data_IF_868748319387
#
_entry.id   IF_868748319387
#
_cell.length_a   1.000
_cell.length_b   1.000
_cell.length_c   1.000
_cell.angle_alpha   90.00
_cell.angle_beta   90.00
_cell.angle_gamma   90.00
#
_symmetry.space_group_name_H-M   'P 1'
#
loop_
_entity.id
_entity.type
_entity.pdbx_description
1 polymer ?
#
# COMPACT_ATOMS: atom_id res chain seq x y z
N UNK A 1 6.68 4.53 -20.60
CA UNK A 1 8.36 4.37 -20.01
C UNK A 1 8.41 4.33 -18.83
N UNK A 2 8.73 3.66 -17.83
CA UNK A 2 8.93 3.39 -16.51
C UNK A 2 10.21 3.68 -16.28
N UNK A 3 10.51 4.77 -15.23
CA UNK A 3 11.97 5.19 -14.61
C UNK A 3 11.64 5.43 -13.33
N UNK A 4 10.57 4.60 -12.57
CA UNK A 4 10.72 5.02 -11.21
C UNK A 4 10.76 3.57 -10.61
N UNK A 5 11.38 3.19 -9.63
CA UNK A 5 11.64 2.07 -8.98
C UNK A 5 10.68 1.81 -8.29
N UNK A 6 9.67 2.52 -7.63
CA UNK A 6 8.92 2.80 -6.93
C UNK A 6 7.48 3.91 -6.54
N UNK A 7 6.40 3.01 -6.65
CA UNK A 7 5.76 4.17 -6.55
C UNK A 7 5.01 4.35 -5.06
N UNK A 8 4.37 5.15 -4.57
CA UNK A 8 4.03 5.65 -3.09
C UNK A 8 2.04 5.81 -3.44
N UNK A 9 0.97 5.35 -3.19
CA UNK A 9 -0.17 5.32 -3.34
C UNK A 9 -0.50 6.76 -2.00
N UNK A 10 -0.28 7.49 -2.05
CA UNK A 10 -0.98 8.81 -0.99
C UNK A 10 -2.30 9.15 -0.75
N UNK A 11 -2.38 9.58 0.51
CA UNK A 11 -3.44 9.53 1.32
C UNK A 11 -4.53 9.85 0.77
N UNK A 12 -5.53 9.03 0.29
CA UNK A 12 -6.93 9.42 -0.41
C UNK A 12 -6.27 8.99 -1.96
N UNK A 13 -5.34 8.54 -2.73
CA UNK A 13 -5.75 7.94 -3.91
C UNK A 13 -6.05 6.35 -4.13
N UNK A 14 -7.07 6.62 -4.99
CA UNK A 14 -7.86 4.99 -5.21
C UNK A 14 -7.64 5.12 -6.62
N UNK A 15 -8.02 3.94 -7.32
CA UNK A 15 -8.16 3.70 -8.30
C UNK A 15 -9.28 3.82 -9.54
N UNK A 16 -10.50 3.76 -8.52
CA UNK A 16 -12.09 3.55 -8.78
C UNK A 16 -12.76 4.53 -7.60
N UNK A 17 -13.83 5.21 -7.39
CA UNK A 17 -14.66 5.23 -6.41
C UNK A 17 -14.93 3.89 -5.21
N UNK A 18 -14.75 3.41 -4.48
CA UNK A 18 -15.07 2.04 -3.99
C UNK A 18 -14.48 0.75 -4.74
N UNK A 19 -13.75 0.89 -5.25
CA UNK A 19 -12.68 0.14 -6.17
C UNK A 19 -13.11 -1.26 -5.26
N UNK A 20 -13.06 -2.19 -6.09
CA UNK A 20 -13.12 -3.56 -5.50
C UNK A 20 -11.44 -4.44 -5.73
N UNK A 21 -11.40 -5.34 -4.91
CA UNK A 21 -9.87 -6.20 -5.05
C UNK A 21 -9.23 -6.02 -6.24
N UNK A 22 -9.50 -6.32 -6.82
CA UNK A 22 -9.65 -6.88 -8.43
C UNK A 22 -9.13 -5.51 -9.09
N UNK A 23 -9.99 -4.07 -8.94
CA UNK A 23 -9.53 -3.08 -9.42
C UNK A 23 -8.18 -2.63 -8.85
N UNK A 24 -7.41 -2.71 -7.86
CA UNK A 24 -6.46 -2.92 -7.27
C UNK A 24 -5.51 -3.67 -7.54
N UNK A 25 -5.61 -4.99 -7.95
CA UNK A 25 -4.60 -5.46 -8.25
C UNK A 25 -4.39 -5.40 -9.71
N UNK A 26 -5.23 -5.05 -10.87
CA UNK A 26 -5.27 -4.48 -12.04
C UNK A 26 -4.56 -3.64 -12.56
N UNK A 27 -4.62 -2.79 -11.50
CA UNK A 27 -4.47 -1.45 -11.57
C UNK A 27 -2.70 -1.34 -11.19
N UNK A 28 -2.50 -2.41 -9.82
CA UNK A 28 -1.03 -2.68 -9.51
C UNK A 28 -0.01 -3.69 -10.89
N UNK A 29 -0.80 -4.46 -11.28
CA UNK A 29 -0.21 -5.32 -12.22
C UNK A 29 0.30 -4.31 -13.50
N UNK A 30 -0.77 -3.42 -13.45
CA UNK A 30 -0.72 -2.89 -14.52
C UNK A 30 1.06 -1.80 -14.70
N UNK A 31 1.08 -1.07 -13.72
CA UNK A 31 2.34 -0.85 -13.17
C UNK A 31 3.53 -1.38 -12.83
N UNK A 32 3.22 -2.62 -12.79
CA UNK A 32 4.32 -3.51 -12.57
C UNK A 32 4.69 -4.11 -14.01
N UNK A 33 3.93 -4.18 -14.77
CA UNK A 33 4.07 -4.64 -16.24
C UNK A 33 4.53 -3.72 -16.72
N UNK A 34 4.47 -2.41 -16.81
CA UNK A 34 5.27 -1.00 -17.41
C UNK A 34 6.03 -1.05 -16.99
N UNK A 35 6.93 -1.44 -15.85
CA UNK A 35 8.14 -1.72 -14.96
C UNK A 35 8.86 -2.87 -15.55
N UNK A 36 8.18 -4.27 -15.69
CA UNK A 36 8.55 -5.54 -16.32
C UNK A 36 9.18 -5.20 -17.94
N UNK A 37 8.38 -4.44 -18.70
CA UNK A 37 8.70 -4.28 -20.13
C UNK A 37 9.73 -3.05 -20.59
N UNK A 38 10.48 -3.05 -19.78
CA UNK A 38 11.56 -2.16 -19.53
C UNK A 38 12.78 -2.81 -19.94
N UNK A 39 13.36 -2.51 -20.79
CA UNK A 39 15.02 -3.22 -20.83
C UNK A 39 15.69 -3.64 -19.71
N UNK A 40 15.71 -3.30 -18.82
CA UNK A 40 16.60 -4.23 -17.23
C UNK A 40 15.61 -4.80 -16.72
N UNK A 41 13.83 -4.74 -16.88
CA UNK A 41 12.86 -5.12 -16.36
C UNK A 41 13.37 -5.89 -15.12
N UNK A 42 13.08 -4.41 -14.25
CA UNK A 42 13.62 -4.37 -12.65
C UNK A 42 11.95 -3.90 -12.10
N UNK A 43 11.50 -5.07 -11.49
CA UNK A 43 10.16 -4.72 -10.90
C UNK A 43 10.17 -3.52 -9.74
N UNK A 44 9.06 -2.69 -9.90
CA UNK A 44 8.82 -1.46 -8.71
C UNK A 44 8.18 -2.17 -7.62
N UNK A 45 8.79 -1.72 -6.74
CA UNK A 45 8.07 -1.86 -5.17
C UNK A 45 6.49 -0.75 -5.09
N UNK A 46 5.61 -1.20 -4.75
CA UNK A 46 4.75 -0.30 -4.65
C UNK A 46 3.96 -0.26 -2.91
N UNK A 47 4.21 0.83 -2.39
CA UNK A 47 3.93 0.87 -1.06
C UNK A 47 2.25 1.94 -0.86
N UNK A 48 2.21 2.12 0.39
CA UNK A 48 0.86 2.92 0.64
C UNK A 48 1.04 3.65 1.86
N UNK A 49 0.49 4.38 2.31
CA UNK A 49 0.18 5.81 3.19
C UNK A 49 -0.23 4.83 4.39
N UNK A 50 -0.21 4.22 5.06
CA UNK A 50 -0.95 3.46 5.71
C UNK A 50 -1.52 3.96 7.31
N UNK A 51 -1.36 5.07 7.66
CA UNK A 51 -1.33 6.11 8.37
C UNK A 51 -2.56 5.57 10.17
N UNK A 52 -3.15 4.60 9.50
CA UNK A 52 -4.93 4.55 9.89
C UNK A 52 -4.66 2.55 9.70
N UNK A 53 -4.34 2.01 9.24
CA UNK A 53 -3.84 0.95 8.36
C UNK A 53 -4.56 1.41 6.90
N UNK A 54 -4.83 0.43 5.94
CA UNK A 54 -5.06 0.74 4.54
C UNK A 54 -6.36 1.32 4.28
N UNK A 55 -6.00 2.87 4.82
CA UNK A 55 -6.94 3.73 4.54
C UNK A 55 -7.35 4.49 3.28
N UNK A 56 -7.36 3.57 2.09
CA UNK A 56 -7.66 3.48 1.11
C UNK A 56 -8.55 2.56 0.38
N UNK A 57 -8.67 1.72 1.20
CA UNK A 57 -9.35 0.40 0.61
C UNK A 57 -10.69 0.73 0.86
N UNK A 58 -11.81 0.79 0.23
CA UNK A 58 -13.12 0.61 0.67
C UNK A 58 -13.88 -0.34 1.60
N UNK A 59 -13.99 -0.09 2.54
CA UNK A 59 -14.63 -1.54 3.59
C UNK A 59 -13.75 -1.71 4.48
N UNK A 60 -12.35 -1.00 3.99
CA UNK A 60 -11.06 -1.73 4.75
C UNK A 60 -10.98 -1.38 6.59
N UNK A 61 -10.96 -1.92 7.20
CA UNK A 61 -10.71 -1.65 9.13
C UNK A 61 -9.82 -0.37 9.33
N UNK A 62 -10.39 0.95 9.67
CA UNK A 62 -9.68 1.77 9.71
C UNK A 62 -9.00 1.57 11.46
N UNK A 63 -7.76 1.62 11.82
CA UNK A 63 -7.29 1.99 13.29
C UNK A 63 -6.70 2.95 13.53
N UNK A 64 -6.51 3.40 14.71
CA UNK A 64 -6.27 4.55 15.67
C UNK A 64 -5.15 4.85 14.69
N UNK A 65 -4.44 6.56 14.45
CA UNK A 65 -3.43 6.97 13.89
C UNK A 65 -2.31 6.44 14.72
N UNK A 66 -1.34 6.03 14.18
CA UNK A 66 -0.12 5.43 14.13
C UNK A 66 1.26 6.57 14.93
N UNK A 67 0.98 7.79 15.09
CA UNK A 67 1.06 8.90 16.19
C UNK A 67 0.53 8.10 17.29
N UNK A 68 -0.77 8.14 17.68
CA UNK A 68 -1.56 7.32 18.49
C UNK A 68 -0.84 6.21 19.77
N UNK A 69 -0.79 4.96 18.26
CA UNK A 69 -0.62 3.58 18.66
C UNK A 69 1.14 3.80 19.39
N UNK A 70 1.88 4.46 18.61
CA UNK A 70 2.92 5.39 18.62
C UNK A 70 3.35 5.90 20.44
N UNK A 71 2.67 6.37 20.83
CA UNK A 71 2.40 7.11 21.98
C UNK A 71 1.63 6.02 23.26
N UNK A 72 1.02 4.86 23.17
CA UNK A 72 0.95 3.92 23.62
C UNK A 72 2.23 3.59 24.19
N UNK A 73 3.21 3.18 24.08
CA UNK A 73 4.17 2.84 23.95
C UNK A 73 4.41 1.16 24.07
N UNK A 74 3.06 0.56 23.55
CA UNK A 74 3.50 -0.62 23.41
C UNK A 74 3.87 -1.05 22.27
N UNK A 75 5.11 -1.21 21.96
CA UNK A 75 6.10 -1.31 20.86
C UNK A 75 5.72 -3.22 20.56
N UNK A 76 5.10 -3.86 20.72
CA UNK A 76 4.45 -5.06 20.10
C UNK A 76 3.35 -4.97 19.21
N UNK A 77 2.73 -4.21 19.69
CA UNK A 77 1.41 -4.17 19.41
C UNK A 77 2.15 -3.35 17.66
N UNK A 78 2.67 -2.10 18.09
CA UNK A 78 2.86 -1.08 16.97
C UNK A 78 3.49 -1.73 15.62
N UNK A 79 4.53 -2.73 15.99
CA UNK A 79 4.98 -3.57 15.62
C UNK A 79 4.13 -4.96 14.73
N UNK A 80 3.72 -5.17 15.30
CA UNK A 80 2.87 -6.23 14.93
C UNK A 80 1.60 -5.52 13.80
N UNK A 81 1.00 -4.44 13.89
CA UNK A 81 0.34 -3.57 13.41
C UNK A 81 1.26 -3.38 11.68
N UNK A 82 2.25 -2.77 12.24
CA UNK A 82 3.03 -2.38 10.83
C UNK A 82 3.36 -3.52 10.02
N UNK A 83 3.42 -4.40 10.76
CA UNK A 83 4.12 -6.57 9.77
C UNK A 83 2.77 -6.89 8.91
N UNK A 84 1.66 -6.58 9.78
CA UNK A 84 0.25 -7.13 9.02
C UNK A 84 0.39 -5.98 7.74
N UNK A 85 0.68 -4.82 8.01
CA UNK A 85 0.05 -3.79 7.27
C UNK A 85 0.65 -4.46 5.49
N UNK A 86 2.16 -4.31 5.93
CA UNK A 86 3.26 -4.48 4.97
C UNK A 86 3.36 -5.71 4.49
N UNK A 87 2.77 -7.07 5.35
CA UNK A 87 2.78 -8.36 4.41
C UNK A 87 1.04 -8.35 3.31
N UNK A 88 0.17 -7.71 3.91
CA UNK A 88 -0.89 -7.60 2.83
C UNK A 88 -1.01 -6.80 1.52
N UNK A 89 0.22 -5.80 2.19
CA UNK A 89 0.35 -5.16 0.55
C UNK A 89 1.10 -5.77 -0.29
N UNK A 90 1.87 -6.79 -0.07
CA UNK A 90 3.27 -7.68 -0.69
C UNK A 90 2.00 -8.65 -1.51
N UNK A 91 0.92 -9.34 -1.53
CA UNK A 91 0.08 -10.29 -1.84
C UNK A 91 -0.83 -9.54 -3.28
#
# INVERSE_FOLDING_TARGET
MCYAGSILSGGGSVPAKQASAETWIEMVNDFQKGCLSTRLGIPMIYGIDAVHGHNNVYKATIFPHNVGLGATRQVNMTMHDHFLHMAFSTL
#
